data_IF_408748057495
#
_entry.id   IF_408748057495
#
_cell.length_a   1.000
_cell.length_b   1.000
_cell.length_c   1.000
_cell.angle_alpha   90.00
_cell.angle_beta   90.00
_cell.angle_gamma   90.00
#
_symmetry.space_group_name_H-M   'P 1'
#
loop_
_entity.id
_entity.type
_entity.pdbx_description
1 polymer ?
#
# COMPACT_ATOMS: atom_id res chain seq x y z
N UNK A 1 -52.24 -33.97 28.81
CA UNK A 1 -51.92 -35.52 28.85
C UNK A 1 -51.49 -35.95 27.39
N UNK A 2 -50.33 -36.52 27.32
CA UNK A 2 -49.99 -38.43 26.60
C UNK A 2 -49.24 -37.36 25.32
N UNK A 3 -47.69 -36.90 25.15
CA UNK A 3 -46.90 -38.44 24.66
C UNK A 3 -46.13 -38.47 23.36
N UNK A 4 -45.17 -38.05 22.98
CA UNK A 4 -44.69 -38.84 22.26
C UNK A 4 -44.90 -39.39 20.87
N UNK A 5 -44.49 -39.41 19.71
CA UNK A 5 -43.95 -39.72 18.26
C UNK A 5 -42.82 -39.33 17.80
N UNK A 6 -41.55 -40.11 18.38
CA UNK A 6 -40.25 -39.89 17.75
C UNK A 6 -40.06 -41.32 16.92
N UNK A 7 -39.25 -40.85 15.63
CA UNK A 7 -38.77 -42.52 14.65
C UNK A 7 -39.92 -42.53 13.53
N UNK A 8 -39.38 -41.59 12.63
CA UNK A 8 -38.88 -42.53 10.93
C UNK A 8 -37.60 -41.98 10.34
N UNK A 9 -36.70 -42.50 10.86
CA UNK A 9 -35.28 -43.02 10.69
C UNK A 9 -35.16 -44.00 9.43
N UNK A 10 -34.30 -43.51 8.74
CA UNK A 10 -33.83 -44.42 7.78
C UNK A 10 -34.55 -44.45 6.06
N UNK A 11 -34.33 -43.46 5.27
CA UNK A 11 -34.27 -43.47 3.54
C UNK A 11 -33.65 -42.43 3.40
N UNK A 12 -32.06 -42.13 2.64
CA UNK A 12 -31.06 -42.41 1.71
C UNK A 12 -29.74 -42.38 1.74
N UNK A 13 -28.96 -42.94 2.23
CA UNK A 13 -28.03 -42.95 2.69
C UNK A 13 -27.45 -43.95 0.74
N UNK A 14 -26.97 -43.20 -0.32
CA UNK A 14 -26.51 -43.57 -1.24
C UNK A 14 -26.29 -42.25 -2.35
N UNK A 15 -25.38 -42.06 -2.50
CA UNK A 15 -24.82 -41.46 -4.01
C UNK A 15 -23.56 -40.78 -3.26
N UNK A 16 -22.49 -41.52 -2.58
CA UNK A 16 -21.00 -41.06 -3.40
C UNK A 16 -20.70 -41.72 -5.03
N UNK A 17 -20.28 -40.89 -6.16
CA UNK A 17 -18.95 -41.22 -6.63
C UNK A 17 -18.12 -39.94 -6.63
N UNK A 18 -17.23 -39.88 -6.22
CA UNK A 18 -15.63 -39.77 -6.70
C UNK A 18 -15.88 -38.83 -7.96
N UNK A 19 -15.27 -37.31 -7.59
CA UNK A 19 -14.48 -36.44 -8.23
C UNK A 19 -13.36 -35.75 -7.63
N UNK A 20 -12.09 -36.96 -7.16
CA UNK A 20 -11.24 -36.53 -7.48
C UNK A 20 -10.59 -35.86 -8.43
N UNK A 21 -10.67 -34.04 -8.33
CA UNK A 21 -9.86 -33.19 -8.80
C UNK A 21 -8.79 -33.16 -8.72
N UNK A 22 -7.66 -33.56 -9.38
CA UNK A 22 -6.33 -33.58 -8.67
C UNK A 22 -6.11 -32.45 -10.01
N UNK A 23 -5.74 -31.35 -9.68
CA UNK A 23 -5.01 -30.67 -11.20
C UNK A 23 -4.68 -29.55 -10.45
N UNK A 24 -3.51 -29.20 -10.34
CA UNK A 24 -2.42 -28.26 -10.41
C UNK A 24 -2.54 -26.98 -9.34
N UNK A 25 -1.47 -27.48 -8.49
CA UNK A 25 -0.70 -26.28 -7.92
C UNK A 25 -0.47 -25.67 -9.02
N UNK A 26 -0.71 -24.59 -9.52
CA UNK A 26 0.51 -23.57 -9.96
C UNK A 26 -0.10 -22.23 -9.11
N UNK A 27 0.28 -21.89 -8.21
CA UNK A 27 0.53 -20.96 -7.07
C UNK A 27 1.42 -19.80 -8.55
N UNK A 28 0.46 -19.67 -8.83
CA UNK A 28 1.04 -17.96 -9.86
C UNK A 28 1.36 -16.92 -8.41
N UNK A 29 2.65 -17.09 -8.19
CA UNK A 29 3.39 -16.15 -8.10
C UNK A 29 3.71 -15.07 -8.86
N UNK A 30 2.73 -14.22 -8.77
CA UNK A 30 2.55 -13.22 -8.97
C UNK A 30 3.68 -12.59 -9.46
N UNK A 31 4.96 -12.48 -10.02
CA UNK A 31 5.72 -11.96 -10.39
C UNK A 31 5.25 -10.45 -10.62
N UNK A 32 5.21 -9.21 -9.71
CA UNK A 32 4.48 -8.01 -9.91
C UNK A 32 4.95 -7.17 -11.16
N UNK A 33 4.82 -7.83 -12.59
CA UNK A 33 5.31 -7.23 -13.67
C UNK A 33 5.13 -5.79 -13.82
N UNK A 34 6.29 -5.48 -14.15
CA UNK A 34 6.19 -3.60 -14.56
C UNK A 34 4.96 -3.18 -15.26
N UNK A 35 3.98 -3.97 -15.50
CA UNK A 35 2.56 -3.22 -16.43
C UNK A 35 2.03 -2.25 -15.54
N UNK A 36 2.02 -1.92 -14.40
CA UNK A 36 1.00 -1.80 -13.59
C UNK A 36 1.72 0.08 -13.22
N UNK A 37 2.64 0.15 -13.57
CA UNK A 37 2.84 1.96 -13.98
C UNK A 37 2.66 2.53 -15.24
N UNK A 38 2.29 1.89 -16.41
CA UNK A 38 1.85 2.67 -17.38
C UNK A 38 0.09 2.95 -17.37
N UNK A 39 -0.43 2.36 -16.66
CA UNK A 39 -2.28 2.45 -16.69
C UNK A 39 -2.07 3.42 -15.46
N UNK A 40 -1.65 4.13 -14.55
CA UNK A 40 -1.46 5.30 -14.05
C UNK A 40 -1.68 6.58 -14.79
N UNK A 41 -1.06 6.78 -16.04
CA UNK A 41 -1.22 8.06 -16.65
C UNK A 41 -2.07 8.43 -17.44
N UNK A 42 -2.98 7.38 -17.01
CA UNK A 42 -4.39 7.47 -18.33
C UNK A 42 -5.50 7.90 -17.54
N UNK A 43 -5.21 8.03 -15.70
CA UNK A 43 -6.38 7.93 -14.57
C UNK A 43 -6.73 9.39 -14.79
N UNK A 44 -8.39 9.74 -14.65
CA UNK A 44 -9.07 10.84 -14.71
C UNK A 44 -8.47 11.42 -13.58
N UNK A 45 -7.68 13.03 -13.40
CA UNK A 45 -6.80 13.16 -12.23
C UNK A 45 -7.82 13.84 -11.07
N UNK A 46 -7.47 12.92 -9.88
CA UNK A 46 -8.49 12.95 -8.94
C UNK A 46 -8.43 14.33 -8.52
N UNK A 47 -8.92 14.96 -8.46
CA UNK A 47 -8.79 16.34 -7.98
C UNK A 47 -9.27 16.86 -6.43
N UNK A 48 -9.26 15.42 -5.88
CA UNK A 48 -9.95 15.91 -4.38
C UNK A 48 -9.20 14.45 -3.65
N UNK A 49 -8.73 13.68 -3.99
CA UNK A 49 -7.67 12.50 -3.11
C UNK A 49 -6.15 13.11 -2.89
N UNK A 50 -5.83 13.56 -1.65
CA UNK A 50 -4.47 14.10 -1.50
C UNK A 50 -3.21 13.04 -1.59
N UNK A 51 -1.98 13.40 -2.04
CA UNK A 51 -1.46 12.44 -2.43
C UNK A 51 -0.68 11.62 -1.21
N UNK A 52 -0.66 12.75 -0.61
CA UNK A 52 -0.39 12.02 1.29
C UNK A 52 -1.39 10.53 1.47
N UNK A 53 -2.29 10.21 1.48
CA UNK A 53 -3.22 9.14 1.19
C UNK A 53 -2.97 8.06 0.45
N UNK A 54 -2.53 8.39 -0.68
CA UNK A 54 -2.05 7.53 -1.24
C UNK A 54 -0.48 6.70 -1.20
N UNK A 55 0.12 7.35 -0.06
CA UNK A 55 1.26 6.95 0.46
C UNK A 55 0.84 5.32 1.74
N UNK A 56 -0.51 5.24 1.56
CA UNK A 56 -0.78 4.46 2.85
C UNK A 56 -1.15 3.41 1.85
N UNK A 57 -1.50 1.82 2.35
CA UNK A 57 -2.18 0.82 1.84
C UNK A 57 -3.79 1.18 1.96
N UNK A 58 -3.92 1.95 3.17
CA UNK A 58 -5.71 1.63 3.04
C UNK A 58 -5.96 2.84 2.57
N UNK A 59 -5.09 4.01 2.20
CA UNK A 59 -5.37 5.46 1.47
C UNK A 59 -5.90 4.77 -0.19
N UNK A 60 -5.03 3.89 -0.72
CA UNK A 60 -5.21 3.32 -1.93
C UNK A 60 -6.25 3.07 -2.24
N UNK A 61 -6.59 1.59 -1.59
CA UNK A 61 -7.75 0.81 -1.53
C UNK A 61 -8.86 1.84 -1.60
N UNK A 62 -9.17 2.93 -0.58
CA UNK A 62 -10.48 3.30 -0.23
C UNK A 62 -10.60 4.66 -1.56
N UNK A 63 -9.44 5.34 -2.60
CA UNK A 63 -9.07 6.01 -3.22
C UNK A 63 -9.68 4.98 -4.55
N UNK A 64 -9.20 3.83 -4.67
CA UNK A 64 -9.82 2.95 -5.72
C UNK A 64 -11.19 2.81 -5.89
N UNK A 65 -11.93 2.39 -4.80
CA UNK A 65 -13.00 2.12 -4.47
C UNK A 65 -13.77 3.04 -4.59
N UNK A 66 -13.23 5.18 -4.81
CA UNK A 66 -14.00 6.08 -4.40
C UNK A 66 -13.71 6.09 -6.16
N UNK A 67 -12.88 6.24 -7.32
CA UNK A 67 -13.13 6.12 -8.63
C UNK A 67 -13.67 5.23 -9.11
N UNK A 68 -13.75 4.07 -8.68
CA UNK A 68 -14.86 2.99 -8.94
C UNK A 68 -16.62 3.16 -9.01
N UNK A 69 -16.57 4.00 -7.63
CA UNK A 69 -17.89 4.34 -7.34
C UNK A 69 -18.43 5.62 -8.29
N UNK A 70 -17.28 6.29 -8.24
CA UNK A 70 -17.44 7.78 -9.02
C UNK A 70 -17.61 7.55 -10.88
N UNK A 71 -16.84 6.78 -11.29
CA UNK A 71 -16.87 6.24 -12.39
C UNK A 71 -18.79 5.33 -13.08
N UNK A 72 -18.86 4.90 -11.85
CA UNK A 72 -20.43 4.21 -12.30
C UNK A 72 -21.43 5.27 -11.94
N UNK A 73 -21.18 6.30 -11.12
CA UNK A 73 -22.00 7.12 -11.06
C UNK A 73 -22.62 8.24 -12.05
N UNK A 74 -21.17 8.74 -12.87
CA UNK A 74 -20.70 9.30 -13.85
C UNK A 74 -21.41 8.71 -14.59
N UNK A 75 -21.47 7.54 -15.24
CA UNK A 75 -21.76 6.39 -16.32
C UNK A 75 -23.65 6.37 -16.52
N UNK A 76 -23.87 6.27 -14.85
CA UNK A 76 -25.45 6.22 -15.25
C UNK A 76 -26.28 7.49 -14.98
N UNK A 77 -27.61 7.43 -15.85
CA UNK A 77 -28.53 8.84 -15.91
C UNK A 77 -29.04 9.37 -14.29
N UNK A 78 -28.97 10.48 -14.04
CA UNK A 78 -29.93 11.24 -12.90
C UNK A 78 -30.73 10.40 -12.24
N UNK A 79 -31.67 9.87 -13.44
CA UNK A 79 -33.18 9.06 -12.60
C UNK A 79 -32.72 7.64 -12.30
N UNK A 80 -31.70 7.36 -12.57
CA UNK A 80 -31.35 5.37 -12.59
C UNK A 80 -31.48 5.68 -11.10
N UNK A 81 -32.56 4.16 -10.19
CA UNK A 81 -32.75 4.09 -9.04
C UNK A 81 -31.93 3.28 -8.11
N UNK A 82 -30.42 2.94 -8.68
CA UNK A 82 -29.35 2.35 -7.87
C UNK A 82 -28.53 3.87 -7.67
N UNK A 83 -28.38 4.90 -8.23
CA UNK A 83 -27.81 6.23 -8.38
C UNK A 83 -27.49 6.62 -6.78
N UNK A 84 -29.20 7.10 -6.26
CA UNK A 84 -28.99 7.01 -4.99
C UNK A 84 -27.62 6.50 -3.81
N UNK A 85 -28.14 5.04 -4.12
CA UNK A 85 -27.66 4.32 -2.92
C UNK A 85 -25.84 4.14 -3.16
N UNK A 86 -25.43 4.41 -4.59
CA UNK A 86 -23.81 4.72 -4.83
C UNK A 86 -23.25 5.74 -4.66
N UNK A 87 -24.31 7.35 -4.32
CA UNK A 87 -23.72 8.40 -3.81
C UNK A 87 -23.47 8.22 -2.71
N UNK A 88 -24.34 7.90 -1.66
CA UNK A 88 -24.37 7.34 -0.66
C UNK A 88 -23.09 6.69 0.02
N UNK A 89 -22.72 5.52 -1.02
CA UNK A 89 -21.02 4.80 -0.74
C UNK A 89 -20.71 6.11 -1.07
N UNK A 90 -20.37 6.29 -2.04
CA UNK A 90 -19.53 7.57 -2.52
C UNK A 90 -19.02 8.60 -0.98
N UNK A 91 -20.46 9.25 -0.33
CA UNK A 91 -20.01 9.92 0.29
C UNK A 91 -19.56 9.27 1.86
N UNK A 92 -19.92 8.04 2.07
CA UNK A 92 -18.62 7.07 3.50
C UNK A 92 -17.82 6.96 2.82
N UNK A 93 -16.98 6.55 1.62
CA UNK A 93 -15.50 6.36 1.68
C UNK A 93 -14.87 8.06 1.55
N UNK A 94 -15.53 9.28 1.27
CA UNK A 94 -15.48 10.27 1.81
C UNK A 94 -15.34 10.59 2.39
N UNK A 95 -15.64 10.27 3.49
CA UNK A 95 -15.98 10.67 4.98
C UNK A 95 -14.32 9.53 5.77
N UNK A 96 -14.22 8.46 4.78
CA UNK A 96 -13.26 7.64 5.59
C UNK A 96 -11.66 7.88 5.22
N UNK A 97 -11.96 8.53 4.01
CA UNK A 97 -10.85 9.18 3.34
C UNK A 97 -10.14 10.22 4.31
N UNK A 98 -11.04 11.30 4.69
CA UNK A 98 -10.75 12.41 5.09
C UNK A 98 -10.49 11.94 7.07
N UNK A 99 -10.72 10.77 7.52
CA UNK A 99 -10.90 10.28 8.85
C UNK A 99 -9.33 10.01 8.74
N UNK A 100 -8.69 10.12 7.71
CA UNK A 100 -7.27 9.51 7.82
C UNK A 100 -6.32 10.38 7.51
N UNK A 101 -6.83 11.39 6.69
CA UNK A 101 -6.06 12.48 6.40
C UNK A 101 -5.54 13.02 8.19
N UNK A 102 -5.98 13.32 9.03
CA UNK A 102 -5.43 13.58 10.39
C UNK A 102 -4.57 12.99 10.97
N UNK A 103 -4.54 11.46 10.77
CA UNK A 103 -3.77 10.36 11.59
C UNK A 103 -2.56 10.17 10.62
N UNK A 104 -2.28 10.49 9.62
CA UNK A 104 -1.38 10.95 8.50
C UNK A 104 -0.05 12.20 9.20
N UNK A 105 -1.10 13.07 10.01
CA UNK A 105 -0.17 14.40 10.70
C UNK A 105 0.11 15.26 9.77
N UNK A 106 0.17 16.44 10.61
CA UNK A 106 1.11 17.46 9.86
C UNK A 106 2.48 17.43 9.85
N UNK A 107 2.98 16.29 8.51
CA UNK A 107 4.28 16.07 8.71
C UNK A 107 5.37 16.86 9.23
N UNK A 108 6.18 16.96 10.02
CA UNK A 108 6.99 17.99 10.44
C UNK A 108 7.87 18.19 9.80
N UNK A 109 8.27 19.65 8.97
CA UNK A 109 8.91 19.69 7.99
C UNK A 109 10.64 19.02 8.26
N UNK A 110 10.55 17.84 7.25
CA UNK A 110 11.62 17.07 7.12
C UNK A 110 13.03 18.06 7.70
N UNK A 111 13.87 17.87 8.62
CA UNK A 111 15.05 18.43 8.85
C UNK A 111 16.09 18.52 7.83
N UNK A 112 16.12 17.31 6.83
CA UNK A 112 17.14 17.16 6.17
C UNK A 112 16.89 17.69 4.62
N UNK A 113 15.69 18.67 4.60
CA UNK A 113 15.85 19.34 3.25
C UNK A 113 16.42 20.66 3.71
N UNK A 114 16.67 20.98 4.40
CA UNK A 114 17.36 22.65 4.80
C UNK A 114 18.79 22.20 4.31
N UNK A 115 19.32 20.41 4.25
CA UNK A 115 20.77 20.38 4.63
C UNK A 115 21.20 20.41 2.61
N UNK A 116 20.05 19.54 2.11
CA UNK A 116 20.13 19.53 0.37
C UNK A 116 19.87 20.65 -0.75
N UNK A 117 19.57 22.05 -0.24
CA UNK A 117 18.69 22.87 -0.02
C UNK A 117 20.03 23.73 0.12
N UNK A 118 20.95 23.36 0.89
CA UNK A 118 22.55 24.11 0.82
C UNK A 118 23.50 23.65 0.41
N UNK A 119 23.31 22.87 0.10
CA UNK A 119 24.22 21.73 -1.30
C UNK A 119 23.60 22.39 -2.56
N UNK A 120 22.47 22.49 -3.51
CA UNK A 120 22.62 22.90 -4.35
C UNK A 120 22.21 24.14 -4.49
N UNK A 121 23.75 24.83 -5.09
CA UNK A 121 23.63 26.08 -5.16
C UNK A 121 22.57 26.97 -6.12
N UNK A 122 22.25 27.74 -5.89
CA UNK A 122 20.99 28.33 -6.70
C UNK A 122 21.47 29.59 -8.22
N UNK A 123 22.92 29.12 -8.51
CA UNK A 123 23.40 29.95 -9.42
C UNK A 123 23.91 29.47 -10.87
N UNK A 124 23.61 28.30 -11.30
CA UNK A 124 23.72 28.03 -12.35
C UNK A 124 22.87 27.67 -13.38
N UNK A 125 22.45 28.54 -14.05
CA UNK A 125 21.97 28.63 -15.80
C UNK A 125 22.65 27.35 -16.54
N UNK A 126 21.46 26.82 -17.12
CA UNK A 126 22.35 25.60 -18.06
C UNK A 126 23.24 26.60 -18.71
N UNK A 127 24.48 25.31 -18.54
CA UNK A 127 24.82 24.97 -19.78
C UNK A 127 24.62 23.37 -20.30
N UNK A 128 24.62 23.34 -21.86
CA UNK A 128 24.32 22.40 -22.69
C UNK A 128 25.60 21.57 -22.72
N UNK A 129 25.62 19.99 -22.29
CA UNK A 129 26.55 19.19 -22.76
C UNK A 129 28.33 19.32 -22.00
N UNK A 130 28.56 18.56 -21.05
CA UNK A 130 30.12 17.98 -20.76
C UNK A 130 29.68 16.75 -20.57
N UNK A 131 30.77 15.74 -20.85
CA UNK A 131 31.20 14.41 -21.10
C UNK A 131 31.08 13.61 -19.85
N UNK A 132 30.84 11.87 -20.00
CA UNK A 132 31.00 11.00 -18.98
C UNK A 132 31.99 10.54 -18.54
N UNK A 133 32.86 11.56 -17.63
CA UNK A 133 34.31 10.94 -17.26
C UNK A 133 34.55 11.26 -16.11
N UNK A 134 34.02 11.48 -15.15
CA UNK A 134 34.52 12.18 -13.97
C UNK A 134 33.44 11.66 -12.87
N UNK A 135 33.54 9.89 -12.76
CA UNK A 135 32.39 9.22 -11.69
C UNK A 135 33.62 8.92 -10.81
N UNK A 136 34.65 8.82 -10.85
CA UNK A 136 35.44 8.14 -9.91
C UNK A 136 36.13 8.99 -8.51
N UNK A 137 35.28 10.33 -8.69
CA UNK A 137 35.88 11.21 -7.21
C UNK A 137 34.91 11.24 -5.86
N UNK A 138 34.81 9.48 -5.57
CA UNK A 138 33.95 9.93 -4.36
C UNK A 138 35.29 10.23 -3.03
N UNK A 139 35.63 11.52 -2.74
CA UNK A 139 36.72 11.84 -1.30
C UNK A 139 36.44 10.68 -0.67
N UNK A 140 37.86 10.34 -0.03
CA UNK A 140 37.85 9.65 0.59
C UNK A 140 37.34 9.95 2.17
N UNK A 141 36.81 11.14 2.58
CA UNK A 141 36.19 11.22 3.50
C UNK A 141 34.55 11.05 3.49
N UNK A 142 34.48 10.78 2.43
CA UNK A 142 32.97 10.11 1.99
C UNK A 142 32.69 8.53 2.21
N UNK A 143 33.67 7.56 2.10
CA UNK A 143 34.09 6.53 2.26
C UNK A 143 33.95 6.42 3.25
N UNK A 144 34.81 7.61 4.81
CA UNK A 144 35.64 6.97 5.85
C UNK A 144 33.73 7.26 6.56
N UNK A 145 33.53 8.15 6.56
CA UNK A 145 31.98 8.62 6.96
C UNK A 145 30.76 8.07 6.86
N UNK A 146 30.77 6.73 5.52
CA UNK A 146 30.36 6.03 5.45
C UNK A 146 30.04 4.47 5.93
N UNK A 147 31.18 4.48 6.22
CA UNK A 147 31.96 3.28 7.63
C UNK A 147 31.25 3.45 8.39
N UNK A 148 31.48 4.55 9.23
CA UNK A 148 31.38 4.92 10.43
C UNK A 148 29.90 4.90 10.50
N UNK A 149 28.67 5.19 9.71
CA UNK A 149 27.85 5.10 9.59
C UNK A 149 27.09 3.27 9.74
N UNK A 150 27.86 2.90 8.88
CA UNK A 150 27.19 1.86 8.66
C UNK A 150 27.50 0.98 9.80
N UNK A 151 29.06 0.90 10.72
CA UNK A 151 29.71 0.42 11.77
C UNK A 151 28.32 0.82 12.81
N UNK A 152 28.13 2.33 12.71
CA UNK A 152 26.83 2.53 14.23
C UNK A 152 25.37 2.11 14.03
N UNK A 153 24.95 1.58 12.45
CA UNK A 153 23.72 0.66 12.29
C UNK A 153 24.12 -0.44 12.51
N UNK A 154 24.95 -1.50 12.09
CA UNK A 154 25.26 -2.43 12.94
C UNK A 154 25.18 -2.70 14.68
N UNK A 155 25.87 -1.84 15.27
CA UNK A 155 25.63 -2.12 16.47
C UNK A 155 24.02 -1.52 17.12
N UNK A 156 23.51 -0.50 16.60
CA UNK A 156 21.85 -0.81 16.62
C UNK A 156 21.06 -1.78 16.73
N UNK A 157 21.65 -2.60 15.42
CA UNK A 157 21.02 -3.67 14.74
C UNK A 157 21.44 -4.77 16.19
N UNK A 158 22.60 -5.14 16.68
CA UNK A 158 22.62 -6.02 18.19
C UNK A 158 21.81 -6.01 18.87
N UNK A 159 22.11 -4.50 18.83
CA UNK A 159 21.35 -4.15 20.42
C UNK A 159 19.74 -3.82 20.15
N UNK A 160 18.72 -3.90 19.50
CA UNK A 160 17.27 -4.49 19.02
C UNK A 160 17.41 -5.79 18.96
N UNK A 161 18.19 -7.11 18.42
CA UNK A 161 18.46 -8.23 18.76
C UNK A 161 18.27 -8.44 19.85
N UNK A 162 19.21 -8.09 20.57
CA UNK A 162 19.29 -8.49 22.31
C UNK A 162 17.57 -8.24 23.13
N UNK A 163 17.36 -6.66 22.26
CA UNK A 163 16.10 -6.69 23.37
C UNK A 163 14.94 -7.61 23.37
N UNK A 164 15.35 -7.83 21.61
CA UNK A 164 14.28 -8.93 21.01
C UNK A 164 14.21 -9.70 21.84
N UNK A 165 15.56 -10.40 21.95
CA UNK A 165 15.95 -11.61 22.67
C UNK A 165 15.13 -12.01 24.00
N UNK A 166 15.65 -10.81 24.50
CA UNK A 166 14.74 -10.20 26.12
C UNK A 166 13.43 -10.91 26.38
N UNK A 167 12.56 -9.53 25.57
CA UNK A 167 11.23 -9.87 25.26
C UNK A 167 10.53 -11.07 25.27
N UNK A 168 11.16 -11.78 24.19
CA UNK A 168 10.46 -12.74 23.54
C UNK A 168 11.21 -14.02 24.83
N UNK A 169 11.92 -13.91 25.65
CA UNK A 169 11.86 -14.65 26.61
C UNK A 169 11.09 -14.35 28.22
N UNK A 170 10.62 -13.18 28.15
CA UNK A 170 9.69 -12.49 29.27
C UNK A 170 8.62 -13.05 28.70
N UNK A 171 7.80 -13.35 27.35
CA UNK A 171 7.06 -13.75 27.16
C UNK A 171 6.53 -15.32 26.87
N UNK A 172 8.06 -16.40 27.06
CA UNK A 172 7.19 -17.28 27.44
C UNK A 172 7.35 -17.89 28.74
#
# INVERSE_FOLDING_TARGET
>A
MKRLSILTVLVSLACLPCWRVTANDRVYVQRPTQADASDQARQPKLKKVPESLLLTERGRELAFQWRRLNASVQTMGPKHPSRAALTDQLLKVEQELLAIEPALGQREPNPFRSRLRSLVDPSVEAPESADPADASDLKEGDVQQLRRQMAALMKRVEQLEERVAELEAARR
#
